data_IF_396902439737
#
_entry.id   IF_396902439737
#
_cell.length_a   1.000
_cell.length_b   1.000
_cell.length_c   1.000
_cell.angle_alpha   90.00
_cell.angle_beta   90.00
_cell.angle_gamma   90.00
#
_symmetry.space_group_name_H-M   'P 1'
#
loop_
_entity.id
_entity.type
_entity.pdbx_description
1 polymer ?
#
# COMPACT_ATOMS: atom_id res chain seq x y z
N UNK A 1 41.36 -10.51 2.65
CA UNK A 1 40.66 -10.45 3.52
C UNK A 1 39.35 -10.23 3.36
N UNK A 2 38.38 -11.58 3.39
CA UNK A 2 37.27 -11.77 3.46
C UNK A 2 36.06 -10.66 4.03
N UNK A 3 36.18 -9.65 3.43
CA UNK A 3 34.54 -8.86 4.06
C UNK A 3 33.20 -9.70 4.04
N UNK A 4 33.40 -9.07 5.49
CA UNK A 4 32.04 -9.75 6.32
C UNK A 4 31.16 -8.61 5.56
N UNK A 5 29.79 -9.48 4.74
CA UNK A 5 28.73 -9.13 4.24
C UNK A 5 27.92 -9.43 5.19
N UNK A 6 27.69 -8.55 6.24
CA UNK A 6 27.00 -8.34 7.64
C UNK A 6 25.06 -8.46 7.17
N UNK A 7 24.89 -8.98 7.21
CA UNK A 7 23.57 -9.39 6.32
C UNK A 7 22.60 -8.70 6.93
N UNK A 8 21.58 -7.38 6.43
CA UNK A 8 20.80 -7.32 6.22
C UNK A 8 19.99 -6.52 5.03
N UNK A 9 19.74 -7.61 4.35
CA UNK A 9 18.99 -7.14 2.82
C UNK A 9 17.24 -8.01 3.55
N UNK A 10 16.47 -6.64 3.54
CA UNK A 10 15.26 -6.59 3.60
C UNK A 10 14.83 -8.09 3.60
N UNK A 11 14.02 -9.08 4.45
CA UNK A 11 13.55 -10.21 3.83
C UNK A 11 12.55 -10.07 2.75
N UNK A 12 12.96 -10.40 1.45
CA UNK A 12 12.55 -9.73 0.08
C UNK A 12 12.01 -11.21 -0.06
N UNK A 13 12.00 -12.62 0.42
CA UNK A 13 11.52 -13.84 -0.43
C UNK A 13 10.13 -13.97 0.18
N UNK A 14 9.24 -14.52 -1.02
CA UNK A 14 7.88 -15.29 -0.51
C UNK A 14 7.86 -16.39 -0.82
N UNK A 15 6.95 -16.73 0.20
CA UNK A 15 6.89 -18.95 0.03
C UNK A 15 5.26 -18.66 -0.58
N UNK A 16 5.55 -18.90 -1.99
CA UNK A 16 3.68 -19.06 -2.78
C UNK A 16 3.07 -19.82 -2.30
N UNK A 17 1.91 -20.26 -1.71
CA UNK A 17 0.89 -20.62 -0.59
C UNK A 17 0.38 -21.81 -1.93
N UNK A 18 0.11 -21.86 -3.16
CA UNK A 18 -0.03 -22.83 -3.37
C UNK A 18 0.96 -23.84 -4.50
N UNK A 19 1.87 -22.84 -4.75
CA UNK A 19 3.29 -23.35 -5.21
C UNK A 19 4.06 -24.71 -3.98
N UNK A 20 4.16 -23.87 -3.36
CA UNK A 20 5.33 -23.81 -1.66
C UNK A 20 6.30 -23.48 -2.61
N UNK A 21 7.01 -22.88 -3.40
CA UNK A 21 8.02 -22.18 -3.99
C UNK A 21 8.48 -20.58 -3.75
N UNK A 22 9.65 -20.34 -3.12
CA UNK A 22 10.34 -19.40 -2.70
C UNK A 22 10.52 -18.39 -3.72
N UNK A 23 9.16 -17.22 -3.82
CA UNK A 23 9.83 -16.66 -4.78
C UNK A 23 10.38 -15.36 -4.24
N UNK A 24 11.46 -14.72 -4.76
CA UNK A 24 12.45 -13.75 -4.51
C UNK A 24 11.20 -12.26 -5.34
N UNK A 25 10.67 -10.94 -3.92
CA UNK A 25 10.17 -9.90 -4.73
C UNK A 25 11.61 -9.14 -4.86
N UNK A 26 11.26 -8.55 -6.43
CA UNK A 26 12.69 -7.98 -6.93
C UNK A 26 12.06 -5.93 -6.48
N UNK A 27 13.19 -5.70 -6.16
CA UNK A 27 12.63 -4.07 -5.78
C UNK A 27 13.99 -3.51 -7.04
N UNK A 28 13.13 -3.17 -8.01
CA UNK A 28 13.90 -2.84 -9.27
C UNK A 28 13.55 -1.17 -9.93
N UNK A 29 13.30 -0.97 -10.98
CA UNK A 29 12.69 0.56 -11.59
C UNK A 29 11.61 0.15 -11.64
N UNK A 30 10.69 -1.12 -11.06
CA UNK A 30 9.79 -1.60 -11.72
C UNK A 30 8.57 -1.62 -10.61
N UNK A 31 9.49 -1.88 -9.68
CA UNK A 31 8.89 -2.42 -8.67
C UNK A 31 9.38 -2.39 -7.57
N UNK A 32 8.88 -2.25 -5.94
CA UNK A 32 9.16 -2.04 -4.43
C UNK A 32 8.42 -2.54 -3.74
N UNK A 33 9.52 -3.52 -2.37
CA UNK A 33 8.81 -3.64 -1.41
C UNK A 33 8.67 -2.68 -0.57
N UNK A 34 7.30 -2.35 0.20
CA UNK A 34 6.74 -1.48 1.31
C UNK A 34 6.05 -2.23 2.49
N UNK A 35 6.62 -1.68 3.58
CA UNK A 35 5.70 -1.88 4.73
C UNK A 35 4.28 -2.05 4.71
N UNK A 36 3.35 -2.94 4.96
CA UNK A 36 2.36 -2.73 5.19
C UNK A 36 1.74 -1.39 6.06
N UNK A 37 2.20 -1.50 7.23
CA UNK A 37 1.75 -0.66 8.12
C UNK A 37 1.86 0.60 8.09
N UNK A 38 3.45 1.09 7.33
CA UNK A 38 3.81 2.35 6.83
C UNK A 38 2.66 3.04 5.47
N UNK A 39 2.35 2.13 4.51
CA UNK A 39 1.29 2.27 3.45
C UNK A 39 0.20 2.27 4.17
N UNK A 40 -0.96 1.47 4.85
CA UNK A 40 -1.74 2.12 5.22
C UNK A 40 -1.98 3.19 6.47
N UNK A 41 -0.99 3.64 7.23
CA UNK A 41 -0.99 5.18 7.71
C UNK A 41 -0.48 6.41 6.65
N UNK A 42 -1.20 7.47 6.89
CA UNK A 42 -1.18 8.65 6.55
C UNK A 42 0.21 9.33 6.07
N UNK A 43 1.25 8.35 6.55
CA UNK A 43 2.40 9.28 6.36
C UNK A 43 3.18 9.50 5.12
N UNK A 44 2.80 9.16 4.00
CA UNK A 44 3.11 9.71 3.07
C UNK A 44 1.69 10.08 2.51
N UNK A 45 1.79 11.56 1.67
CA UNK A 45 0.50 12.07 1.61
C UNK A 45 0.69 13.38 0.85
N UNK A 46 -0.98 13.67 -0.23
CA UNK A 46 -0.51 14.42 -0.65
C UNK A 46 -0.21 16.08 -0.66
N UNK A 47 0.37 16.83 -1.43
CA UNK A 47 0.69 18.19 -0.79
C UNK A 47 -0.17 18.86 -1.37
N UNK A 48 -0.36 19.43 0.43
CA UNK A 48 -1.48 20.52 0.11
C UNK A 48 -0.97 21.67 -0.43
N UNK A 49 -1.80 22.35 -1.61
CA UNK A 49 -1.82 23.09 -2.18
C UNK A 49 -1.60 24.61 -2.04
N UNK A 50 -0.67 25.46 -1.59
CA UNK A 50 -0.50 26.28 -1.02
C UNK A 50 -1.52 27.19 -1.20
N UNK A 51 -2.19 27.65 0.03
CA UNK A 51 -3.05 28.88 0.49
C UNK A 51 -1.98 29.24 1.26
N UNK A 52 -1.88 30.33 1.50
CA UNK A 52 -1.30 31.28 2.09
C UNK A 52 -1.36 30.92 4.16
N UNK A 53 -1.94 29.90 4.23
CA UNK A 53 -2.02 29.26 5.48
C UNK A 53 -1.69 27.96 5.80
N UNK A 54 -1.10 27.60 4.79
CA UNK A 54 -0.08 26.11 4.44
C UNK A 54 1.40 26.10 5.53
N UNK A 55 1.08 26.28 6.82
CA UNK A 55 2.03 26.17 7.41
C UNK A 55 3.19 25.04 6.61
N UNK A 56 3.99 25.02 6.46
CA UNK A 56 4.86 23.94 5.87
C UNK A 56 5.62 23.22 7.17
N UNK A 57 5.66 23.93 8.15
CA UNK A 57 5.79 23.14 9.83
C UNK A 57 5.32 22.76 10.15
N UNK A 58 3.97 22.13 10.30
CA UNK A 58 2.54 21.45 11.04
C UNK A 58 3.48 19.82 11.21
N UNK A 59 3.67 19.87 12.74
CA UNK A 59 3.96 18.70 13.39
C UNK A 59 2.86 17.70 13.12
N UNK A 60 2.94 16.72 11.80
CA UNK A 60 1.61 15.94 12.08
C UNK A 60 1.67 14.70 13.14
N UNK A 61 0.55 14.34 13.58
CA UNK A 61 0.44 13.55 14.89
C UNK A 61 -0.11 12.00 14.28
N UNK A 62 0.02 11.06 14.03
CA UNK A 62 -0.49 9.75 13.34
C UNK A 62 -0.48 8.83 14.87
N UNK A 63 -1.59 8.42 15.51
CA UNK A 63 -1.90 7.44 15.78
C UNK A 63 -1.66 6.13 15.24
N UNK A 64 -0.47 5.52 15.53
CA UNK A 64 -0.28 4.12 14.74
C UNK A 64 -0.59 2.64 15.77
N UNK A 65 -0.88 2.92 16.61
CA UNK A 65 -1.11 2.00 17.51
C UNK A 65 -1.90 0.23 16.90
N UNK A 66 -2.69 0.78 16.68
CA UNK A 66 -3.28 -1.05 15.26
C UNK A 66 -2.01 -1.37 14.57
N UNK A 67 -1.36 -0.36 13.77
CA UNK A 67 -0.38 -0.96 12.66
C UNK A 67 0.77 -1.28 13.56
N UNK A 68 1.18 -0.69 14.65
CA UNK A 68 2.66 -0.90 14.82
C UNK A 68 2.92 -1.93 16.43
N UNK A 69 1.62 -1.74 16.89
CA UNK A 69 1.59 -2.91 18.34
C UNK A 69 1.85 -4.22 18.26
N UNK A 70 1.93 -4.75 17.33
CA UNK A 70 2.30 -6.09 16.65
C UNK A 70 3.81 -6.53 16.38
N UNK A 71 4.44 -5.49 16.25
CA UNK A 71 6.10 -5.92 16.22
C UNK A 71 6.43 -6.47 17.44
N UNK A 72 7.30 -7.05 17.43
CA UNK A 72 8.09 -7.97 18.55
C UNK A 72 8.98 -6.76 19.46
N UNK A 73 9.10 -5.89 19.06
CA UNK A 73 9.57 -4.89 20.69
C UNK A 73 8.35 -4.46 20.59
N UNK A 74 7.15 -4.39 20.46
CA UNK A 74 6.32 -3.66 20.58
C UNK A 74 5.52 -4.71 21.89
N UNK A 75 5.86 -5.87 21.32
CA UNK A 75 4.92 -7.20 22.04
C UNK A 75 6.28 -7.89 23.24
N UNK A 76 7.45 -7.65 22.86
CA UNK A 76 8.31 -8.10 24.01
C UNK A 76 8.27 -7.07 25.28
N UNK A 77 8.20 -5.56 25.04
CA UNK A 77 8.04 -4.77 25.94
C UNK A 77 6.72 -4.07 26.13
N UNK A 78 5.72 -5.15 25.66
CA UNK A 78 4.84 -5.07 26.13
C UNK A 78 3.96 -3.11 26.21
N UNK A 79 4.26 -2.70 25.08
CA UNK A 79 3.72 -1.34 24.50
C UNK A 79 2.49 -1.33 23.74
N UNK A 80 1.61 -0.52 24.48
CA UNK A 80 0.41 -0.43 24.32
C UNK A 80 -0.34 0.87 23.74
N UNK A 81 0.45 1.93 23.37
CA UNK A 81 0.31 3.49 22.91
C UNK A 81 1.70 3.57 21.38
N UNK A 82 1.53 3.64 20.35
CA UNK A 82 2.12 3.79 19.47
C UNK A 82 2.14 5.07 18.65
N UNK A 83 2.83 6.06 18.66
CA UNK A 83 2.85 7.36 17.93
C UNK A 83 3.60 7.87 16.78
N UNK A 84 3.63 8.24 15.64
CA UNK A 84 4.45 8.70 14.62
C UNK A 84 4.39 10.21 14.70
N UNK A 85 5.15 10.72 15.01
CA UNK A 85 5.05 12.43 14.77
C UNK A 85 6.21 13.26 13.79
N UNK A 86 6.40 14.02 13.09
CA UNK A 86 6.98 14.21 12.17
C UNK A 86 7.17 15.30 11.37
N UNK A 87 7.61 15.87 10.45
CA UNK A 87 7.57 16.82 9.11
C UNK A 87 6.45 15.80 8.45
N UNK A 88 5.22 16.54 7.48
CA UNK A 88 4.67 15.92 6.38
C UNK A 88 5.45 15.00 5.16
N UNK A 89 5.38 14.48 5.18
CA UNK A 89 5.93 13.76 3.95
C UNK A 89 4.93 13.84 2.55
N UNK A 90 5.60 14.05 1.08
CA UNK A 90 4.81 14.44 0.57
C UNK A 90 5.17 13.15 -0.28
N UNK A 91 4.09 12.87 -1.54
CA UNK A 91 4.23 11.36 -2.59
C UNK A 91 5.07 11.63 -3.78
N UNK A 92 5.16 13.13 -3.97
CA UNK A 92 6.06 13.26 -5.31
C UNK A 92 7.68 12.99 -4.87
N UNK A 93 7.83 13.72 -3.92
CA UNK A 93 9.64 13.98 -3.60
C UNK A 93 10.05 12.94 -2.38
N UNK A 94 9.26 12.94 -0.97
CA UNK A 94 9.74 12.35 0.10
C UNK A 94 9.49 10.60 -0.16
N UNK A 95 8.20 10.40 -0.69
CA UNK A 95 7.81 9.05 -1.08
C UNK A 95 9.21 8.39 -2.16
N UNK A 96 9.50 8.93 -2.93
CA UNK A 96 10.40 8.53 -3.76
C UNK A 96 11.72 8.67 -3.22
N UNK A 97 12.25 9.50 -2.52
CA UNK A 97 13.55 9.25 -1.55
C UNK A 97 13.33 8.08 -0.67
N UNK A 98 12.45 7.56 -0.25
CA UNK A 98 12.12 6.79 0.74
C UNK A 98 12.04 5.19 -0.26
N UNK A 99 11.55 5.44 -1.48
CA UNK A 99 11.99 4.37 -2.36
C UNK A 99 13.20 4.52 -2.79
N UNK A 100 13.74 5.45 -2.81
CA UNK A 100 15.62 5.35 -3.00
C UNK A 100 16.19 4.30 -1.86
N UNK A 101 16.05 4.83 -0.89
CA UNK A 101 16.22 4.22 0.93
C UNK A 101 16.45 2.98 0.53
N UNK A 102 15.75 2.60 0.27
CA UNK A 102 15.04 0.79 0.62
C UNK A 102 15.49 0.15 -0.71
N UNK A 103 15.46 0.69 -2.31
CA UNK A 103 16.14 0.29 -2.98
C UNK A 103 17.58 0.00 -3.03
N UNK A 104 18.05 1.25 -2.24
CA UNK A 104 19.56 1.19 -2.44
C UNK A 104 19.99 0.05 -0.96
N UNK A 105 19.07 0.01 -0.13
CA UNK A 105 20.14 -0.94 0.64
C UNK A 105 19.36 -2.61 0.62
N UNK A 106 18.37 -2.17 -0.58
CA UNK A 106 18.34 -4.14 -1.50
C UNK A 106 18.94 -3.85 -2.36
N UNK A 107 19.75 -3.06 -3.40
CA UNK A 107 20.90 -2.96 -3.85
C UNK A 107 22.12 -3.49 -3.81
N UNK A 108 22.61 -2.65 -3.31
CA UNK A 108 24.33 -2.14 -2.28
C UNK A 108 24.66 -2.98 -0.93
N UNK A 109 23.42 -3.53 -0.09
CA UNK A 109 22.88 -3.86 1.48
C UNK A 109 23.38 -2.48 2.72
N UNK A 110 24.12 -2.64 3.48
CA UNK A 110 24.08 -1.88 4.60
C UNK A 110 25.56 -2.33 5.64
N UNK A 111 26.09 -1.67 5.92
CA UNK A 111 27.21 -1.78 6.51
C UNK A 111 27.14 -1.22 7.80
N UNK A 112 26.95 -2.10 9.01
CA UNK A 112 26.75 -2.03 10.14
C UNK A 112 25.26 -0.95 10.38
N UNK A 113 24.09 -0.97 9.76
CA UNK A 113 23.03 -0.15 9.57
C UNK A 113 22.90 0.85 8.78
N UNK A 114 24.36 1.28 8.14
CA UNK A 114 24.45 2.54 7.26
C UNK A 114 24.62 1.82 6.12
N UNK A 115 23.41 2.73 5.05
CA UNK A 115 23.61 2.93 3.66
C UNK A 115 25.05 3.51 3.33
N UNK A 116 25.94 3.19 2.75
CA UNK A 116 26.22 4.62 2.12
C UNK A 116 26.74 4.23 0.47
N UNK A 117 26.56 5.48 -0.37
CA UNK A 117 26.76 5.31 -2.20
C UNK A 117 26.85 6.64 -2.51
N UNK A 118 27.31 6.63 -4.04
CA UNK A 118 26.88 8.31 -4.57
C UNK A 118 26.11 8.60 -4.49
N UNK A 119 26.31 10.25 -4.47
CA UNK A 119 24.69 11.34 -4.33
C UNK A 119 24.37 10.70 -5.66
N UNK A 120 24.85 10.49 -6.62
CA UNK A 120 24.67 10.35 -8.17
C UNK A 120 24.17 8.94 -8.63
N UNK A 121 24.47 8.15 -7.75
CA UNK A 121 24.07 6.45 -7.80
C UNK A 121 22.38 6.88 -6.85
N UNK A 122 22.35 7.58 -5.58
CA UNK A 122 21.21 8.05 -4.94
C UNK A 122 20.01 8.68 -5.80
N UNK A 123 20.49 9.07 -6.40
CA UNK A 123 19.40 10.04 -7.36
C UNK A 123 18.43 8.95 -8.03
N UNK A 124 19.50 8.20 -9.09
CA UNK A 124 19.14 7.22 -9.72
C UNK A 124 17.97 6.31 -9.16
N UNK A 125 18.50 5.71 -7.89
CA UNK A 125 17.80 4.95 -7.12
C UNK A 125 16.33 5.69 -6.48
N UNK A 126 16.72 6.47 -5.98
CA UNK A 126 15.27 7.39 -6.33
C UNK A 126 14.13 7.19 -6.95
N UNK A 127 14.47 7.16 -8.52
CA UNK A 127 13.82 7.37 -9.66
C UNK A 127 14.06 8.36 -10.45
N UNK A 128 14.60 9.37 -9.75
CA UNK A 128 15.31 11.13 -10.56
C UNK A 128 15.92 10.62 -11.74
N UNK A 129 15.35 11.66 -12.62
CA UNK A 129 16.84 11.59 -14.17
C UNK A 129 17.99 11.99 -13.47
N UNK A 130 18.98 11.71 -13.09
CA UNK A 130 20.77 11.55 -12.90
C UNK A 130 21.39 12.88 -13.39
N UNK A 131 21.03 12.96 -14.63
CA UNK A 131 21.66 14.27 -15.05
C UNK A 131 20.92 15.55 -14.44
N UNK A 132 20.04 14.78 -13.51
CA UNK A 132 19.36 16.57 -12.52
C UNK A 132 20.01 16.37 -11.67
N UNK A 133 21.42 15.87 -11.32
CA UNK A 133 21.99 15.67 -9.96
C UNK A 133 22.81 17.28 -9.71
N UNK A 134 21.97 18.60 -9.90
CA UNK A 134 22.33 19.93 -10.14
C UNK A 134 22.01 20.38 -8.43
N UNK A 135 22.51 21.25 -8.36
CA UNK A 135 22.11 21.70 -6.44
C UNK A 135 20.75 21.94 -6.37
N UNK A 136 20.10 22.21 -7.27
CA UNK A 136 18.36 22.28 -7.01
C UNK A 136 17.72 20.89 -6.53
N UNK A 137 18.72 19.90 -7.34
CA UNK A 137 17.78 18.32 -6.67
C UNK A 137 18.76 17.91 -5.77
N UNK A 138 20.26 18.08 -5.16
CA UNK A 138 20.76 18.08 -4.18
C UNK A 138 20.00 18.95 -3.00
N UNK A 139 19.72 20.07 -2.89
CA UNK A 139 18.49 21.12 -2.17
C UNK A 139 17.48 19.83 -1.52
N UNK A 140 16.62 19.84 -2.73
CA UNK A 140 15.54 19.24 -2.53
C UNK A 140 15.64 17.38 -2.10
N UNK A 141 16.57 16.58 -2.01
CA UNK A 141 16.80 15.26 -1.11
C UNK A 141 17.26 15.87 -0.46
N UNK A 142 18.10 16.42 0.24
CA UNK A 142 18.77 17.00 1.64
C UNK A 142 17.58 17.66 2.30
N UNK A 143 16.46 18.28 2.15
CA UNK A 143 15.74 18.48 2.45
C UNK A 143 14.65 17.60 2.95
N UNK A 144 14.15 16.33 2.04
CA UNK A 144 13.39 14.88 1.65
C UNK A 144 14.32 14.04 3.00
N UNK A 145 15.59 14.24 2.93
CA UNK A 145 16.29 12.97 4.61
C UNK A 145 16.25 14.08 5.44
N UNK A 146 16.31 15.22 5.55
CA UNK A 146 15.89 15.84 6.61
C UNK A 146 14.07 15.57 7.58
N UNK A 147 13.25 16.03 6.48
CA UNK A 147 11.73 15.49 7.17
C UNK A 147 12.16 13.87 7.44
N UNK A 148 12.49 12.89 6.49
CA UNK A 148 12.27 11.80 7.11
C UNK A 148 12.98 11.71 8.55
N UNK A 149 13.90 12.34 8.68
CA UNK A 149 14.84 11.92 9.71
C UNK A 149 13.90 12.56 10.80
N UNK A 150 12.95 13.72 10.73
CA UNK A 150 12.35 14.12 11.85
C UNK A 150 10.93 13.11 12.05
N UNK A 151 11.09 12.48 11.34
CA UNK A 151 9.74 11.62 11.45
C UNK A 151 10.30 10.05 12.80
N UNK A 152 9.51 10.66 14.02
CA UNK A 152 9.64 10.07 15.03
C UNK A 152 8.56 9.06 15.70
N UNK A 153 8.77 7.83 15.72
CA UNK A 153 8.27 7.00 16.36
C UNK A 153 8.31 6.87 17.68
N UNK A 154 7.55 6.85 18.75
CA UNK A 154 7.48 6.95 20.49
C UNK A 154 6.56 5.58 20.51
N UNK A 155 7.23 4.72 21.34
CA UNK A 155 6.48 3.93 21.67
C UNK A 155 6.41 3.80 23.11
N UNK A 156 5.04 3.19 24.02
CA UNK A 156 4.98 3.41 25.08
C UNK A 156 3.95 2.29 26.12
N UNK A 157 3.91 2.47 27.25
CA UNK A 157 3.60 1.89 28.16
C UNK A 157 2.58 2.72 29.23
N UNK A 158 2.41 2.07 30.15
CA UNK A 158 2.34 2.73 31.49
C UNK A 158 3.78 3.00 32.10
N UNK A 159 4.69 2.17 32.19
CA UNK A 159 5.68 2.25 32.64
C UNK A 159 6.39 2.49 31.96
N UNK A 160 6.88 2.21 30.68
CA UNK A 160 8.41 2.49 30.20
C UNK A 160 8.08 3.33 28.51
N UNK A 161 8.76 3.82 28.01
CA UNK A 161 8.57 4.66 26.86
C UNK A 161 10.07 4.30 25.71
N UNK A 162 10.04 4.18 24.41
CA UNK A 162 10.76 4.04 23.46
C UNK A 162 10.63 4.84 22.61
N UNK A 163 12.19 5.41 21.86
CA UNK A 163 11.73 6.65 21.09
C UNK A 163 12.85 6.44 20.03
N UNK A 164 12.58 6.18 18.65
CA UNK A 164 12.95 6.14 17.13
C UNK A 164 12.66 6.83 16.50
N UNK A 165 13.10 6.69 14.85
CA UNK A 165 13.18 7.16 13.80
C UNK A 165 13.20 6.58 12.64
N UNK A 166 11.96 7.24 11.79
CA UNK A 166 11.86 6.62 10.28
C UNK A 166 13.38 6.38 9.78
N UNK A 167 14.58 7.28 9.22
CA UNK A 167 15.57 7.30 9.53
C UNK A 167 16.71 7.75 10.55
N UNK A 168 17.31 6.83 11.23
CA UNK A 168 18.09 7.46 12.68
C UNK A 168 19.13 9.01 11.96
N UNK A 169 19.70 8.47 11.19
CA UNK A 169 20.37 9.87 10.30
C UNK A 169 20.63 9.71 8.96
N UNK A 170 20.98 10.78 8.21
CA UNK A 170 21.64 10.95 6.87
C UNK A 170 22.42 12.20 7.19
N UNK A 171 23.80 10.91 6.47
CA UNK A 171 24.50 12.41 6.07
C UNK A 171 25.17 12.13 4.73
N UNK A 172 25.49 13.82 4.00
CA UNK A 172 25.65 13.52 2.76
C UNK A 172 26.71 14.83 2.61
N UNK A 173 28.02 14.58 1.96
CA UNK A 173 28.56 15.42 1.30
C UNK A 173 28.92 15.61 -0.63
N UNK A 174 28.26 16.72 -0.68
CA UNK A 174 28.43 17.08 -2.41
C UNK A 174 29.74 17.36 -2.63
N UNK A 175 30.67 17.79 -1.95
CA UNK A 175 32.40 17.80 -2.67
C UNK A 175 32.85 16.27 -2.98
N UNK A 176 32.71 15.28 -1.99
CA UNK A 176 33.20 14.17 -1.80
C UNK A 176 32.06 13.27 -2.60
N UNK A 177 30.55 13.65 -3.07
CA UNK A 177 29.52 13.20 -4.10
C UNK A 177 29.44 11.55 -2.78
N UNK A 178 29.14 11.73 -1.67
CA UNK A 178 28.86 10.59 -0.69
C UNK A 178 27.49 11.04 -0.54
N UNK A 179 26.54 9.73 0.22
CA UNK A 179 25.37 9.92 0.91
C UNK A 179 25.36 8.55 1.77
N UNK A 180 25.15 9.15 3.13
CA UNK A 180 24.98 7.99 4.62
C UNK A 180 23.68 8.17 4.85
N UNK A 181 22.98 7.00 4.69
CA UNK A 181 22.25 6.87 5.16
C UNK A 181 21.58 5.26 6.53
N UNK A 182 21.91 5.74 7.67
CA UNK A 182 21.90 5.34 8.94
C UNK A 182 20.12 4.75 9.43
N UNK A 183 19.84 3.35 9.01
CA UNK A 183 18.31 3.08 9.44
C UNK A 183 18.11 2.26 10.78
N UNK A 184 17.00 2.56 11.19
CA UNK A 184 16.66 1.78 12.84
C UNK A 184 16.90 0.28 12.47
N UNK A 185 17.48 -0.59 13.09
CA UNK A 185 17.16 -1.87 12.71
C UNK A 185 15.67 -2.76 13.44
N UNK A 186 15.56 -2.05 13.93
CA UNK A 186 14.33 -2.92 14.81
C UNK A 186 13.25 -2.56 14.01
N UNK A 187 12.77 -1.64 13.40
CA UNK A 187 11.93 -1.44 12.46
C UNK A 187 12.17 -2.30 11.16
N UNK A 188 13.43 -2.74 10.74
CA UNK A 188 13.33 -4.16 9.68
C UNK A 188 12.53 -5.19 9.70
N UNK A 189 11.67 -5.78 10.83
CA UNK A 189 10.77 -6.24 11.02
C UNK A 189 9.39 -5.99 10.29
N UNK A 190 9.46 -4.50 9.73
CA UNK A 190 8.29 -4.18 9.36
C UNK A 190 8.55 -4.88 7.56
N UNK A 191 9.19 -5.33 6.97
CA UNK A 191 9.83 -6.06 5.79
C UNK A 191 9.82 -7.93 6.05
N UNK A 192 9.40 -8.16 7.37
CA UNK A 192 9.01 -9.74 7.01
C UNK A 192 7.47 -10.21 6.67
N UNK A 193 8.26 -11.14 6.84
CA UNK A 193 6.79 -12.03 5.64
C UNK A 193 5.65 -11.66 6.57
N UNK A 194 3.90 -11.54 5.72
CA UNK A 194 2.88 -10.92 5.84
C UNK A 194 2.97 -9.52 6.45
N UNK A 195 4.15 -8.59 6.70
CA UNK A 195 3.93 -7.17 6.81
C UNK A 195 4.25 -6.15 5.88
N UNK A 196 4.71 -6.89 4.36
CA UNK A 196 4.92 -5.92 3.51
C UNK A 196 3.80 -6.33 1.90
N UNK A 197 4.22 -5.51 1.30
CA UNK A 197 3.63 -5.71 -0.33
C UNK A 197 4.57 -5.16 -1.30
N UNK A 198 4.46 -5.61 -2.57
CA UNK A 198 5.05 -5.31 -3.42
C UNK A 198 4.09 -4.74 -4.15
N UNK A 199 4.79 -3.13 -4.41
CA UNK A 199 4.35 -1.91 -5.00
C UNK A 199 4.98 -1.64 -6.88
N UNK A 200 3.78 -1.80 -7.66
CA UNK A 200 4.27 -1.21 -9.05
C UNK A 200 4.31 -0.12 -9.24
N UNK A 201 5.52 0.02 -9.82
CA UNK A 201 5.84 2.01 -9.95
C UNK A 201 5.28 2.09 -11.26
N UNK A 202 4.68 1.72 -12.00
CA UNK A 202 3.85 1.63 -13.11
C UNK A 202 2.71 2.43 -12.93
N UNK A 203 1.77 2.01 -11.85
CA UNK A 203 0.84 2.86 -11.57
C UNK A 203 1.35 3.80 -10.59
N UNK A 204 2.14 4.43 -10.02
CA UNK A 204 2.69 5.25 -9.66
C UNK A 204 3.12 6.59 -11.19
N UNK A 205 3.93 5.91 -11.47
CA UNK A 205 3.87 6.53 -13.34
C UNK A 205 2.98 7.24 -14.04
N UNK A 206 1.92 6.71 -14.27
CA UNK A 206 0.08 6.42 -14.60
C UNK A 206 -0.34 7.89 -13.81
N UNK A 207 0.03 7.72 -12.69
CA UNK A 207 -0.40 8.82 -11.73
C UNK A 207 0.73 10.09 -11.71
N UNK A 208 0.83 10.20 -12.71
CA UNK A 208 2.24 11.71 -12.06
C UNK A 208 0.91 12.82 -12.02
N UNK A 209 1.85 13.40 -10.74
CA UNK A 209 0.70 14.66 -10.32
C UNK A 209 -0.26 14.50 -9.62
N UNK A 210 -1.24 13.23 -9.67
CA UNK A 210 -2.31 12.65 -9.35
C UNK A 210 -1.69 12.28 -7.74
N UNK A 211 -1.19 13.10 -7.02
CA UNK A 211 -0.69 12.93 -5.56
C UNK A 211 -1.89 12.05 -4.25
N UNK A 212 -3.40 12.46 -4.94
CA UNK A 212 -4.39 11.81 -4.07
C UNK A 212 -4.47 10.03 -4.33
N UNK A 213 -4.19 9.93 -6.25
CA UNK A 213 -4.57 8.78 -6.42
C UNK A 213 -2.99 7.92 -6.13
N UNK A 214 -2.15 8.41 -6.38
CA UNK A 214 -1.16 7.61 -5.87
C UNK A 214 -1.01 7.17 -4.16
N UNK A 215 -1.43 8.18 -3.21
CA UNK A 215 -1.63 7.84 -2.18
C UNK A 215 -2.44 6.69 -1.69
N UNK A 216 -3.50 7.00 -2.44
CA UNK A 216 -4.85 5.87 -2.52
C UNK A 216 -4.39 4.55 -2.92
N UNK A 217 -3.16 4.48 -3.87
CA UNK A 217 -3.03 3.78 -4.99
C UNK A 217 -1.68 2.33 -3.80
N UNK A 218 -1.08 3.17 -3.10
CA UNK A 218 -0.45 2.47 -1.86
C UNK A 218 -0.82 2.04 -0.91
N UNK A 219 -2.60 2.85 -0.51
CA UNK A 219 -3.12 1.97 0.54
C UNK A 219 -3.70 1.23 0.18
N UNK A 220 -4.33 1.12 -0.94
CA UNK A 220 -5.47 -0.81 -1.57
C UNK A 220 -4.55 -1.75 -1.66
N UNK A 221 -3.04 -1.20 -2.33
CA UNK A 221 -2.50 -2.06 -1.95
C UNK A 221 -2.10 -3.13 -1.32
N UNK A 222 -1.70 -2.03 0.07
CA UNK A 222 -1.61 -2.38 1.22
C UNK A 222 -2.44 -3.46 2.18
N UNK A 223 -3.78 -3.15 1.11
CA UNK A 223 -5.11 -4.01 1.59
C UNK A 223 -5.07 -5.54 1.34
N UNK A 224 -5.54 -6.78 1.94
CA UNK A 224 -5.56 -8.27 1.54
C UNK A 224 -6.62 -8.09 -0.08
N UNK A 225 -6.32 -9.04 -0.63
CA UNK A 225 -6.96 -9.24 -2.00
C UNK A 225 -7.78 -8.67 -2.36
N UNK A 226 -9.09 -9.04 -1.35
CA UNK A 226 -10.62 -8.87 -1.07
C UNK A 226 -10.41 -8.16 -0.01
N UNK A 227 -10.53 -6.49 -0.20
CA UNK A 227 -10.65 -5.94 1.28
C UNK A 227 -12.32 -6.11 1.53
N UNK A 228 -12.85 -5.84 2.79
CA UNK A 228 -13.86 -5.19 3.26
C UNK A 228 -14.18 -3.87 2.50
N UNK A 229 -15.45 -3.75 2.49
CA UNK A 229 -15.56 -2.15 2.28
C UNK A 229 -14.72 -0.98 2.51
N UNK A 230 -14.22 -0.34 1.83
CA UNK A 230 -13.30 0.67 2.22
C UNK A 230 -14.33 2.17 2.87
N UNK A 231 -14.46 2.39 4.11
CA UNK A 231 -15.43 3.70 4.51
C UNK A 231 -14.41 5.07 3.48
N UNK A 232 -15.45 5.76 3.57
CA UNK A 232 -15.16 7.37 2.90
C UNK A 232 -14.01 7.84 3.90
N UNK A 233 -14.73 7.23 5.93
CA UNK A 233 -13.74 8.46 6.62
C UNK A 233 -12.64 7.50 6.44
N UNK A 234 -12.29 6.21 6.16
CA UNK A 234 -10.95 5.41 5.97
C UNK A 234 -10.09 5.97 5.02
N UNK A 235 -10.59 6.17 3.59
CA UNK A 235 -9.87 7.06 2.72
C UNK A 235 -9.45 8.84 3.12
N UNK A 236 -10.38 9.42 3.60
CA UNK A 236 -9.91 10.54 4.15
C UNK A 236 -8.68 10.65 5.45
N UNK A 237 -8.77 9.60 5.60
CA UNK A 237 -7.72 9.79 7.12
C UNK A 237 -6.54 9.32 6.61
N UNK A 238 -6.79 8.28 5.68
CA UNK A 238 -5.26 7.72 4.58
C UNK A 238 -4.54 8.96 4.12
N UNK A 239 -5.79 10.13 3.42
CA UNK A 239 -4.94 11.23 2.58
C UNK A 239 -4.81 12.29 3.80
N UNK A 240 -5.20 12.24 4.75
CA UNK A 240 -4.91 13.11 5.86
C UNK A 240 -5.16 15.13 5.54
N UNK A 241 -5.66 15.21 4.84
CA UNK A 241 -6.38 16.36 4.01
C UNK A 241 -6.44 17.68 4.87
N UNK A 242 -6.18 18.93 4.66
CA UNK A 242 -6.38 19.74 6.00
C UNK A 242 -7.52 20.60 5.17
N UNK A 243 -8.75 20.52 4.11
CA UNK A 243 -9.36 20.58 3.40
C UNK A 243 -10.92 20.58 4.42
N UNK A 244 -11.81 21.02 4.18
CA UNK A 244 -13.16 20.25 4.59
C UNK A 244 -13.77 19.08 4.10
N UNK A 245 -14.51 18.91 4.86
CA UNK A 245 -15.18 17.54 4.70
C UNK A 245 -15.62 17.27 2.97
N UNK A 246 -16.11 17.77 2.60
CA UNK A 246 -16.93 18.12 1.25
C UNK A 246 -15.84 17.54 0.22
N UNK A 247 -15.05 18.95 0.27
CA UNK A 247 -13.65 18.71 -0.23
C UNK A 247 -12.96 17.56 -0.49
N UNK A 248 -12.66 17.06 0.83
CA UNK A 248 -12.01 15.76 0.98
C UNK A 248 -12.94 14.98 0.33
N UNK A 249 -13.91 14.48 1.11
CA UNK A 249 -14.98 13.55 0.22
C UNK A 249 -14.75 13.86 -1.26
N UNK A 250 -14.72 14.81 -2.22
CA UNK A 250 -14.82 15.29 -4.10
C UNK A 250 -13.27 14.40 -4.46
N UNK A 251 -11.88 14.89 -3.32
CA UNK A 251 -10.71 14.77 -3.34
C UNK A 251 -10.89 12.91 -3.62
N UNK A 252 -11.24 12.31 -2.57
CA UNK A 252 -11.16 10.91 -2.45
C UNK A 252 -12.00 10.16 -3.66
N UNK A 253 -13.17 10.78 -4.07
CA UNK A 253 -14.07 10.18 -5.21
C UNK A 253 -13.13 10.12 -6.31
N UNK A 254 -12.86 11.60 -6.90
CA UNK A 254 -11.40 11.83 -7.77
C UNK A 254 -10.47 10.86 -8.11
N UNK A 255 -10.18 10.96 -7.23
CA UNK A 255 -8.53 9.74 -6.88
C UNK A 255 -8.64 8.32 -7.50
N UNK A 256 -10.35 7.74 -6.81
CA UNK A 256 -10.85 6.51 -7.39
C UNK A 256 -11.09 6.47 -8.73
N UNK A 257 -11.55 7.43 -9.18
CA UNK A 257 -12.25 7.39 -10.47
C UNK A 257 -10.82 7.29 -11.12
N UNK A 258 -9.73 8.03 -10.81
CA UNK A 258 -7.97 8.01 -11.56
C UNK A 258 -7.30 6.83 -11.32
N UNK A 259 -7.46 6.40 -9.91
CA UNK A 259 -7.50 4.46 -10.15
C UNK A 259 -8.02 4.00 -11.12
N UNK A 260 -9.28 3.76 -11.61
CA UNK A 260 -10.00 3.04 -12.90
C UNK A 260 -9.28 3.59 -14.10
N UNK A 261 -9.36 4.62 -14.13
CA UNK A 261 -9.22 5.47 -15.46
C UNK A 261 -7.65 4.55 -15.98
N UNK A 262 -6.98 4.70 -15.06
CA UNK A 262 -5.69 4.15 -15.18
C UNK A 262 -5.98 2.89 -15.43
N UNK A 263 -6.77 2.00 -15.31
CA UNK A 263 -7.20 0.21 -15.50
C UNK A 263 -6.31 -0.31 -14.13
N UNK A 264 -6.22 0.26 -12.92
CA UNK A 264 -6.19 -0.19 -11.91
C UNK A 264 -6.71 -1.15 -11.17
N UNK A 265 -7.94 -0.50 -11.22
CA UNK A 265 -9.15 -1.09 -9.99
C UNK A 265 -10.35 -0.87 -11.03
N UNK A 266 -11.24 -1.82 -10.57
CA UNK A 266 -12.82 -1.52 -10.66
C UNK A 266 -13.25 -1.91 -8.82
N UNK A 267 -14.63 -0.91 -8.78
CA UNK A 267 -15.24 -0.40 -7.75
C UNK A 267 -17.00 -0.20 -7.67
N UNK A 268 -17.44 -0.14 -6.75
CA UNK A 268 -18.79 0.42 -6.72
C UNK A 268 -18.61 1.67 -5.22
N UNK A 269 -19.05 2.57 -5.62
CA UNK A 269 -19.52 3.53 -4.31
C UNK A 269 -20.83 3.39 -3.69
N UNK A 270 -21.18 3.04 -2.60
CA UNK A 270 -22.17 2.73 -2.05
C UNK A 270 -22.79 3.30 -0.22
N UNK A 271 -24.08 3.56 -0.03
CA UNK A 271 -24.23 3.96 1.30
C UNK A 271 -24.55 2.63 2.27
N UNK A 272 -24.16 2.72 3.53
CA UNK A 272 -24.95 1.96 4.37
C UNK A 272 -25.06 3.05 5.78
N UNK A 273 -26.24 2.96 5.86
CA UNK A 273 -26.80 4.40 6.42
C UNK A 273 -25.95 5.59 6.30
N UNK A 274 -25.47 6.44 7.01
CA UNK A 274 -24.91 7.61 6.56
C UNK A 274 -24.05 7.72 6.14
N UNK A 275 -23.34 6.70 5.82
CA UNK A 275 -21.77 6.46 5.63
C UNK A 275 -21.54 5.94 4.39
N UNK A 276 -20.79 6.49 3.44
CA UNK A 276 -20.52 6.28 1.99
C UNK A 276 -19.26 5.29 2.07
N UNK A 277 -19.09 3.87 1.21
CA UNK A 277 -18.59 2.73 1.25
C UNK A 277 -17.65 2.74 0.08
N UNK A 278 -16.62 2.27 -0.36
CA UNK A 278 -16.16 2.09 -1.58
C UNK A 278 -16.02 -0.01 -1.33
N UNK A 279 -16.57 -0.42 -2.50
CA UNK A 279 -16.30 -2.10 -2.40
C UNK A 279 -15.36 -1.90 -3.66
N UNK A 280 -14.28 -2.27 -3.54
CA UNK A 280 -12.77 -2.86 -4.59
C UNK A 280 -13.31 -4.47 -5.57
N UNK A 281 -13.45 -4.84 -6.37
CA UNK A 281 -14.30 -5.62 -6.93
C UNK A 281 -12.66 -6.83 -7.24
N UNK A 282 -11.59 -5.82 -8.27
CA UNK A 282 -10.57 -6.17 -8.76
C UNK A 282 -9.29 -5.07 -8.93
N UNK A 283 -8.16 -5.59 -8.66
CA UNK A 283 -7.30 -4.60 -8.96
C UNK A 283 -5.89 -5.09 -10.14
N UNK A 284 -5.66 -4.39 -10.40
CA UNK A 284 -4.47 -4.49 -11.73
C UNK A 284 -2.81 -3.68 -11.57
N UNK A 285 -2.25 -4.73 -10.81
CA UNK A 285 -1.04 -3.78 -10.12
C UNK A 285 -0.26 -3.09 -11.44
N UNK A 286 -0.23 -4.38 -12.53
CA UNK A 286 0.89 -4.53 -13.63
C UNK A 286 0.49 -3.83 -14.45
N UNK A 287 -0.99 -3.18 -14.99
CA UNK A 287 -1.85 -2.41 -15.39
C UNK A 287 -1.22 -3.04 -16.98
N UNK A 288 -1.63 -4.19 -16.88
CA UNK A 288 -1.69 -5.20 -18.24
C UNK A 288 -3.00 -5.07 -18.92
N UNK A 289 -3.14 -4.79 -20.58
CA UNK A 289 -3.94 -4.57 -21.35
C UNK A 289 -4.43 -5.89 -21.56
N UNK A 290 -5.04 -6.59 -20.41
CA UNK A 290 -5.94 -7.45 -20.59
C UNK A 290 -7.19 -7.15 -20.60
N UNK A 291 -8.29 -7.70 -21.35
CA UNK A 291 -9.51 -7.33 -21.30
C UNK A 291 -9.87 -8.14 -19.65
N UNK A 292 -10.11 -7.18 -19.12
CA UNK A 292 -10.10 -7.99 -17.55
C UNK A 292 -11.59 -8.21 -17.84
N UNK A 293 -12.12 -9.65 -17.69
CA UNK A 293 -13.24 -10.06 -17.42
C UNK A 293 -13.50 -9.83 -15.90
N UNK A 294 -14.13 -8.50 -15.79
CA UNK A 294 -15.08 -8.35 -14.36
C UNK A 294 -15.41 -9.87 -14.23
N UNK A 295 -15.23 -10.38 -12.80
CA UNK A 295 -16.12 -11.34 -12.15
C UNK A 295 -17.08 -10.66 -11.83
N UNK A 296 -18.49 -10.39 -12.43
CA UNK A 296 -19.61 -10.01 -12.24
C UNK A 296 -19.83 -10.63 -11.02
N UNK A 297 -20.60 -10.23 -9.87
CA UNK A 297 -21.13 -10.94 -8.70
C UNK A 297 -22.74 -11.25 -9.53
N UNK A 298 -22.33 -12.94 -9.79
CA UNK A 298 -23.43 -13.79 -10.09
C UNK A 298 -24.56 -12.83 -9.89
N UNK A 299 -25.01 -12.13 -10.86
CA UNK A 299 -26.52 -12.51 -11.44
C UNK A 299 -27.18 -13.56 -11.79
N UNK A 300 -27.47 -14.08 -10.96
CA UNK A 300 -28.25 -15.55 -11.20
C UNK A 300 -27.66 -15.76 -12.57
N UNK A 301 -26.74 -16.70 -12.46
CA UNK A 301 -26.42 -17.72 -13.88
C UNK A 301 -28.19 -17.97 -14.14
N UNK A 302 -28.51 -17.56 -15.09
CA UNK A 302 -29.86 -18.02 -15.90
C UNK A 302 -29.15 -19.40 -16.16
N UNK A 303 -29.68 -20.48 -15.75
CA UNK A 303 -29.54 -21.76 -15.89
C UNK A 303 -29.54 -21.66 -17.38
N UNK A 304 -28.48 -22.13 -18.17
CA UNK A 304 -29.23 -22.84 -19.82
C UNK A 304 -30.07 -23.16 -19.92
N UNK A 305 -31.02 -22.37 -20.61
CA UNK A 305 -32.39 -22.85 -20.84
C UNK A 305 -32.61 -24.26 -20.85
N UNK A 306 -33.03 -24.68 -20.19
CA UNK A 306 -33.25 -26.49 -20.29
C UNK A 306 -34.53 -26.52 -21.60
N UNK A 307 -34.60 -27.01 -22.41
CA UNK A 307 -35.40 -27.01 -22.86
C UNK A 307 -36.79 -28.49 -22.07
N UNK A 308 -37.28 -27.58 -21.43
CA UNK A 308 -38.55 -28.22 -20.84
C UNK A 308 -38.86 -29.28 -20.93
N UNK A 309 -39.59 -29.24 -22.74
CA UNK A 309 -40.05 -29.59 -23.29
C UNK A 309 -39.68 -30.88 -23.70
N UNK A 310 -38.54 -31.03 -23.90
CA UNK A 310 -37.89 -32.58 -23.96
C UNK A 310 -37.72 -33.44 -22.94
N UNK A 311 -37.27 -32.74 -21.93
CA UNK A 311 -37.26 -33.65 -20.29
C UNK A 311 -38.48 -34.01 -20.10
N UNK A 312 -40.14 -33.03 -20.51
CA UNK A 312 -41.32 -33.83 -20.32
C UNK A 312 -41.91 -34.98 -21.39
N UNK A 313 -41.25 -34.67 -22.43
CA UNK A 313 -41.27 -35.73 -23.47
C UNK A 313 -40.40 -36.97 -23.13
N UNK A 314 -39.62 -37.09 -22.43
CA UNK A 314 -38.78 -38.28 -22.36
C UNK A 314 -39.31 -38.96 -20.97
N UNK A 315 -39.61 -37.89 -19.86
CA UNK A 315 -40.40 -38.63 -18.41
C UNK A 315 -41.67 -39.18 -19.14
N UNK A 316 -42.52 -38.29 -19.85
CA UNK A 316 -43.86 -39.39 -20.51
C UNK A 316 -43.59 -40.26 -21.21
N UNK A 317 -42.88 -40.75 -21.78
CA UNK A 317 -41.99 -42.10 -22.58
C UNK A 317 -41.65 -42.99 -21.75
N UNK A 318 -41.17 -42.38 -20.58
CA UNK A 318 -40.98 -43.51 -19.36
C UNK A 318 -42.07 -43.74 -18.76
N UNK A 319 -43.34 -43.08 -18.77
CA UNK A 319 -44.23 -43.46 -18.02
C UNK A 319 -44.62 -42.79 -16.51
N UNK A 320 -43.52 -41.29 -16.46
CA UNK A 320 -43.42 -41.08 -15.39
C UNK A 320 -44.03 -39.11 -15.74
N UNK A 321 -45.51 -39.44 -14.91
CA UNK A 321 -45.97 -38.18 -15.09
C UNK A 321 -45.16 -36.54 -14.28
N UNK A 322 -45.44 -36.05 -15.05
CA UNK A 322 -44.43 -34.69 -14.66
C UNK A 322 -45.05 -33.57 -13.29
N UNK A 323 -46.29 -34.12 -13.41
CA UNK A 323 -47.25 -33.07 -12.35
C UNK A 323 -47.03 -33.70 -11.09
N UNK A 324 -47.21 -35.36 -11.15
CA UNK A 324 -47.27 -36.00 -9.85
C UNK A 324 -45.75 -35.96 -9.32
N UNK A 325 -44.41 -35.95 -10.12
CA UNK A 325 -43.38 -35.72 -9.53
C UNK A 325 -42.93 -34.87 -9.19
N UNK A 326 -43.50 -33.42 -9.47
CA UNK A 326 -43.23 -32.32 -9.24
C UNK A 326 -43.88 -31.70 -8.06
N UNK A 327 -44.96 -32.45 -7.50
CA UNK A 327 -45.86 -32.66 -6.02
C UNK A 327 -44.98 -33.38 -5.30
N UNK A 328 -44.35 -34.69 -5.56
CA UNK A 328 -43.48 -35.37 -4.56
C UNK A 328 -42.42 -34.74 -4.03
N UNK A 329 -41.53 -34.26 -5.16
CA UNK A 329 -40.43 -33.44 -5.11
C UNK A 329 -40.99 -31.79 -3.96
N UNK A 330 -42.27 -31.10 -4.16
CA UNK A 330 -42.01 -30.04 -3.50
C UNK A 330 -42.55 -30.32 -2.06
N UNK A 331 -43.46 -32.18 -1.69
CA UNK A 331 -43.42 -32.13 -0.41
C UNK A 331 -42.06 -32.81 0.41
N UNK A 332 -41.22 -32.47 -0.18
CA UNK A 332 -39.87 -33.31 0.38
C UNK A 332 -38.67 -32.09 0.79
N UNK A 333 -39.24 -31.26 0.58
CA UNK A 333 -38.03 -30.17 1.35
C UNK A 333 -38.04 -30.10 2.79
N UNK A 334 -36.63 -30.19 3.13
CA UNK A 334 -36.21 -30.28 4.19
C UNK A 334 -36.63 -29.56 5.56
N UNK A 335 -36.92 -29.30 7.13
CA UNK A 335 -37.88 -27.94 7.50
C UNK A 335 -35.80 -27.06 7.87
N UNK A 336 -35.31 -26.50 7.21
CA UNK A 336 -34.33 -25.15 7.75
C UNK A 336 -34.86 -23.88 8.42
#
# INVERSE_FOLDING_TARGET
MTSENNSLPLNLQEVDKTTGEVVKLDVNSTSTVQPVALMRLGLFVPTLKSTSRSKANRKNVTDATEELVQLSIAKSEGYTDVKITGSRLDMDTDFKVWLGIIRSMSEYGVKSDTLELSFVEFVKMCGFDSRRSNKKMRDRISNSLFKLASVTLKFQSETKGWTTHLVQSAYYDINEDIVEIKAEPKLFELYHMDRRVLLRLKAIDALQRKESAQALYTYIESLPQNPAPISMKRMRDRLNLTSNVYTQNHTVRKAMEQLRDIGYLDYTEFKRGRATYFSVHYRNPKLISGTVKVPRKEEEEKAPEQNYDEVIKALKAAGIDPQKLAEALSAMKPEN
#
